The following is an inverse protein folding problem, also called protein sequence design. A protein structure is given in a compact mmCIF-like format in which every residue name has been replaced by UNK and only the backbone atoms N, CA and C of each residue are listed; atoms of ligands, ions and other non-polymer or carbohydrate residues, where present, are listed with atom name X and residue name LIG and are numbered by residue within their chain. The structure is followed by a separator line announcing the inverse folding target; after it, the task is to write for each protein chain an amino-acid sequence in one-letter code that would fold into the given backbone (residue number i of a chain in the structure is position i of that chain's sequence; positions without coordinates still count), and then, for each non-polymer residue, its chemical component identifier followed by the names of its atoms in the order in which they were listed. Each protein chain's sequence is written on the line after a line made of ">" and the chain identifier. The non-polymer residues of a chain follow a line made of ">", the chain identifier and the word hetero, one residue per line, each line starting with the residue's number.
data_IF_457361228870
#
_entry.id   IF_457361228870
#
_cell.length_a   1.000
_cell.length_b   1.000
_cell.length_c   1.000
_cell.angle_alpha   90.00
_cell.angle_beta   90.00
_cell.angle_gamma   90.00
#
_symmetry.space_group_name_H-M   'P 1'
#
loop_
_entity.id
_entity.type
_entity.pdbx_description
1 polymer ?
#
# COMPACT_ATOMS: atom_id res chain seq x y z
N UNK A 1 9.02 -29.28 0.76
CA UNK A 1 9.68 -27.95 0.95
C UNK A 1 9.91 -27.03 1.34
N UNK A 2 11.13 -26.68 1.96
CA UNK A 2 10.27 -25.02 2.94
C UNK A 2 10.19 -24.07 2.42
N UNK A 3 9.40 -23.23 2.78
CA UNK A 3 8.17 -22.28 2.47
C UNK A 3 8.85 -20.91 2.98
N UNK A 4 9.01 -19.92 2.14
CA UNK A 4 9.36 -18.77 2.13
C UNK A 4 8.09 -17.65 2.49
N UNK A 5 8.28 -16.82 3.21
CA UNK A 5 6.98 -15.82 3.85
C UNK A 5 7.47 -14.55 3.45
N UNK A 6 6.74 -13.56 3.13
CA UNK A 6 6.87 -12.23 2.99
C UNK A 6 6.92 -11.67 4.75
N UNK A 7 7.37 -10.85 5.21
CA UNK A 7 7.59 -10.65 6.59
C UNK A 7 6.98 -8.85 6.00
N UNK A 8 5.96 -8.24 6.44
CA UNK A 8 6.10 -7.05 6.30
C UNK A 8 6.49 -6.03 7.85
N UNK A 9 6.81 -5.16 7.66
CA UNK A 9 7.24 -4.23 8.69
C UNK A 9 6.59 -3.90 9.81
N UNK A 10 6.55 -3.96 11.01
CA UNK A 10 5.72 -3.13 11.81
C UNK A 10 5.80 -1.98 12.03
N UNK A 11 4.61 -1.34 11.76
CA UNK A 11 4.14 -0.28 12.02
C UNK A 11 3.63 0.13 12.91
N UNK A 12 3.63 1.54 13.71
CA UNK A 12 2.57 1.88 14.49
C UNK A 12 1.31 2.06 14.16
N UNK A 13 0.54 1.60 15.38
CA UNK A 13 -1.07 1.51 15.32
C UNK A 13 -1.36 3.02 15.01
N UNK A 14 -2.29 3.33 14.45
CA UNK A 14 -2.86 4.66 14.07
C UNK A 14 -3.45 4.73 15.82
N UNK A 15 -3.26 6.19 16.16
CA UNK A 15 -3.86 6.61 17.18
C UNK A 15 -4.88 7.50 17.12
N UNK A 16 -5.91 6.88 17.42
CA UNK A 16 -7.86 7.49 16.77
C UNK A 16 -7.91 8.39 18.49
N UNK A 17 -9.20 9.16 18.28
CA UNK A 17 -9.35 10.39 19.50
C UNK A 17 -10.11 9.15 20.16
N UNK A 18 -10.42 9.27 21.36
CA UNK A 18 -11.24 8.89 22.46
C UNK A 18 -12.90 9.42 21.93
N UNK A 19 -13.73 7.99 22.05
CA UNK A 19 -15.12 8.62 21.67
C UNK A 19 -15.76 8.68 20.75
N UNK A 20 -14.35 8.36 19.07
CA UNK A 20 -14.77 7.96 18.14
C UNK A 20 -16.01 6.94 17.82
N UNK A 21 -17.32 7.36 17.09
CA UNK A 21 -17.78 6.20 16.54
C UNK A 21 -17.04 5.21 15.67
N UNK A 22 -17.90 3.59 16.01
CA UNK A 22 -16.56 2.44 15.47
C UNK A 22 -17.14 2.58 13.95
N UNK A 23 -18.68 2.85 13.31
CA UNK A 23 -18.55 2.85 11.72
C UNK A 23 -17.53 3.90 11.38
N UNK A 24 -17.38 5.10 12.24
CA UNK A 24 -16.04 6.26 11.60
C UNK A 24 -14.81 5.75 11.90
N UNK A 25 -14.35 4.46 13.10
CA UNK A 25 -13.23 4.21 12.90
C UNK A 25 -13.05 3.13 11.90
N UNK A 26 -13.66 2.72 11.89
CA UNK A 26 -13.40 1.56 10.60
C UNK A 26 -13.13 2.26 9.48
N UNK A 27 -13.86 2.88 8.70
CA UNK A 27 -13.91 3.84 7.56
C UNK A 27 -12.31 4.60 7.62
N UNK A 28 -11.80 4.72 8.33
CA UNK A 28 -10.45 5.61 8.86
C UNK A 28 -9.82 4.59 8.58
N UNK A 29 -9.63 3.52 9.33
CA UNK A 29 -8.39 2.32 9.82
C UNK A 29 -8.17 1.64 7.51
N UNK A 30 -9.77 1.40 7.20
CA UNK A 30 -9.40 0.80 6.02
C UNK A 30 -9.33 2.36 4.83
N UNK A 31 -9.31 2.90 5.12
CA UNK A 31 -9.37 4.15 4.20
C UNK A 31 -7.96 4.48 4.02
N UNK A 32 -7.11 5.15 5.21
CA UNK A 32 -5.78 5.99 5.41
C UNK A 32 -4.81 5.38 4.61
N UNK A 33 -4.19 3.87 4.00
CA UNK A 33 -3.89 3.43 3.80
C UNK A 33 -3.60 3.32 2.43
N UNK A 34 -5.32 3.77 2.11
CA UNK A 34 -5.40 3.66 0.52
C UNK A 34 -5.30 4.50 -0.64
N UNK A 35 -4.55 4.72 -1.35
CA UNK A 35 -4.28 5.60 -2.47
C UNK A 35 -6.17 6.53 -3.49
N UNK A 36 -5.77 7.25 -3.73
CA UNK A 36 -6.60 8.39 -4.30
C UNK A 36 -6.69 7.40 -5.80
N UNK A 37 -8.35 7.76 -6.55
CA UNK A 37 -7.93 7.39 -7.93
C UNK A 37 -7.42 8.87 -8.49
N UNK A 38 -6.51 7.96 -9.85
CA UNK A 38 -6.10 8.72 -10.65
C UNK A 38 -4.80 8.87 -10.02
N UNK A 39 -4.42 8.16 -9.06
CA UNK A 39 -3.10 8.21 -8.96
C UNK A 39 -1.93 7.21 -10.02
N UNK A 40 -0.66 8.27 -10.33
CA UNK A 40 0.35 7.23 -10.92
C UNK A 40 1.46 6.76 -9.77
N UNK A 41 1.06 5.24 -9.58
CA UNK A 41 2.27 5.02 -9.25
C UNK A 41 3.83 5.30 -9.51
N UNK A 42 4.58 5.77 -9.23
CA UNK A 42 6.24 5.87 -9.85
C UNK A 42 6.65 4.81 -9.34
N UNK A 43 7.66 3.78 -9.40
CA UNK A 43 8.47 3.49 -9.82
C UNK A 43 9.73 2.88 -9.68
N UNK A 44 10.66 2.71 -9.16
CA UNK A 44 12.22 2.94 -9.25
C UNK A 44 12.91 1.52 -8.88
N UNK A 45 13.47 0.94 -9.68
CA UNK A 45 14.60 -0.42 -9.61
C UNK A 45 15.69 0.27 -8.61
N UNK A 46 16.75 0.08 -7.52
CA UNK A 46 17.80 0.08 -7.56
C UNK A 46 18.24 -0.57 -8.48
N UNK A 47 19.49 0.58 -9.14
CA UNK A 47 20.20 -0.16 -10.44
C UNK A 47 21.86 0.19 -9.51
N UNK A 48 22.52 -1.35 -10.17
CA UNK A 48 24.22 -0.79 -9.90
C UNK A 48 24.73 0.05 -10.35
N UNK A 49 24.49 0.69 -11.39
CA UNK A 49 25.34 1.68 -12.38
C UNK A 49 24.85 3.05 -11.17
N UNK A 50 24.06 3.81 -10.33
CA UNK A 50 24.20 4.64 -9.58
C UNK A 50 24.19 4.38 -8.33
N UNK A 51 24.69 3.30 -7.92
CA UNK A 51 25.61 2.28 -6.73
C UNK A 51 27.19 3.29 -6.17
N UNK A 52 26.99 4.35 -6.25
CA UNK A 52 27.27 4.68 -5.20
C UNK A 52 27.15 3.59 -3.71
N UNK A 53 27.87 3.87 -2.81
CA UNK A 53 28.47 3.06 -2.18
C UNK A 53 27.64 3.50 -0.82
N UNK A 54 26.06 3.31 -0.80
CA UNK A 54 24.69 4.13 -0.45
C UNK A 54 23.71 3.03 -0.15
N UNK A 55 23.86 2.04 -1.55
CA UNK A 55 22.30 1.23 -1.91
C UNK A 55 22.99 -0.17 -1.67
N UNK A 56 23.38 -0.19 -0.56
CA UNK A 56 23.30 -1.59 -0.09
C UNK A 56 23.25 -1.88 1.85
N UNK A 57 22.35 -2.70 1.94
CA UNK A 57 23.03 -3.41 3.46
C UNK A 57 24.23 -3.45 3.65
N UNK A 58 24.41 -2.96 5.18
CA UNK A 58 25.70 -3.52 5.45
C UNK A 58 25.32 -5.04 6.66
N UNK A 59 25.43 -6.27 6.38
CA UNK A 59 25.34 -7.35 7.13
C UNK A 59 26.36 -7.99 7.65
N UNK A 60 26.03 -8.47 9.16
CA UNK A 60 27.11 -9.05 9.72
C UNK A 60 27.32 -10.77 8.91
N UNK A 61 28.52 -11.18 8.69
CA UNK A 61 28.78 -12.47 7.84
C UNK A 61 29.04 -13.32 9.73
N UNK A 62 27.82 -14.39 9.46
CA UNK A 62 28.00 -15.09 10.47
C UNK A 62 29.25 -16.32 10.88
N UNK A 63 29.62 -16.03 12.29
CA UNK A 63 30.64 -16.62 12.59
C UNK A 63 32.07 -15.82 12.62
N UNK A 64 32.12 -14.87 11.42
CA UNK A 64 33.62 -14.63 11.51
C UNK A 64 33.61 -12.73 12.43
N UNK A 65 32.61 -11.89 12.50
CA UNK A 65 32.81 -10.88 13.14
C UNK A 65 32.92 -9.60 11.86
N UNK A 66 32.77 -10.44 11.02
CA UNK A 66 32.90 -9.29 9.55
C UNK A 66 31.71 -8.89 9.52
N UNK A 67 31.49 -7.20 8.35
CA UNK A 67 30.68 -7.08 7.96
C UNK A 67 30.56 -7.32 6.31
N UNK A 68 29.78 -7.46 5.19
CA UNK A 68 29.74 -7.17 3.95
C UNK A 68 28.84 -6.75 3.64
N UNK A 69 28.61 -6.20 2.56
CA UNK A 69 27.78 -5.07 1.63
C UNK A 69 26.88 -6.02 1.29
N UNK A 70 25.73 -5.75 0.97
CA UNK A 70 24.56 -6.70 0.22
C UNK A 70 23.95 -5.25 -1.03
N UNK A 71 24.34 -5.33 -2.24
CA UNK A 71 23.65 -4.48 -3.19
C UNK A 71 21.89 -4.80 -3.18
N UNK A 72 21.35 -4.04 -3.17
CA UNK A 72 19.98 -3.81 -3.41
C UNK A 72 19.41 -4.41 -4.91
N UNK A 73 20.19 -3.94 -5.73
CA UNK A 73 20.16 -3.89 -7.03
C UNK A 73 19.56 -5.27 -7.59
N UNK A 74 18.39 -5.69 -8.62
CA UNK A 74 18.13 -6.61 -9.12
C UNK A 74 18.80 -7.10 -10.35
N UNK A 75 19.17 -8.05 -10.68
CA UNK A 75 18.92 -8.51 -12.48
C UNK A 75 17.79 -8.44 -13.26
N UNK A 76 18.02 -8.04 -14.28
CA UNK A 76 16.93 -7.18 -15.62
C UNK A 76 16.18 -8.40 -15.87
N UNK A 77 16.26 -9.71 -15.33
CA UNK A 77 14.75 -10.75 -15.35
C UNK A 77 14.00 -10.68 -13.99
N UNK A 78 14.76 -10.27 -13.35
CA UNK A 78 14.03 -10.22 -12.40
C UNK A 78 12.99 -8.99 -11.77
N UNK A 79 13.56 -7.91 -12.61
CA UNK A 79 13.28 -6.60 -13.16
C UNK A 79 11.90 -6.93 -13.63
N UNK A 80 11.92 -7.58 -15.09
CA UNK A 80 11.12 -7.64 -15.96
C UNK A 80 9.89 -8.92 -15.27
N UNK A 81 9.76 -9.58 -14.35
CA UNK A 81 9.00 -10.62 -13.41
C UNK A 81 7.97 -9.08 -13.07
N UNK A 82 8.58 -8.35 -12.13
CA UNK A 82 7.73 -7.33 -11.58
C UNK A 82 7.16 -6.02 -12.34
N UNK A 83 7.85 -5.80 -13.35
CA UNK A 83 7.28 -5.33 -14.52
C UNK A 83 5.83 -5.99 -15.22
N UNK A 84 5.87 -6.66 -15.58
CA UNK A 84 5.04 -8.22 -16.02
C UNK A 84 4.26 -8.36 -14.82
N UNK A 85 4.07 -8.14 -13.50
CA UNK A 85 3.10 -8.25 -12.02
C UNK A 85 2.51 -6.71 -12.43
N UNK A 86 3.10 -5.74 -12.52
CA UNK A 86 2.57 -4.03 -12.34
C UNK A 86 1.68 -3.94 -13.74
N UNK A 87 2.04 -4.85 -14.99
CA UNK A 87 0.84 -4.80 -15.94
C UNK A 87 -0.38 -5.75 -16.05
N UNK A 88 -0.29 -7.02 -15.04
CA UNK A 88 -1.40 -7.95 -14.96
C UNK A 88 -2.31 -6.97 -14.28
N UNK A 89 -1.91 -6.37 -12.83
CA UNK A 89 -2.63 -5.31 -12.10
C UNK A 89 -3.29 -4.02 -12.82
N UNK A 90 -2.50 -3.77 -13.62
CA UNK A 90 -3.21 -2.33 -14.40
C UNK A 90 -3.90 -3.28 -15.61
N UNK A 91 -3.86 -4.28 -15.82
CA UNK A 91 -4.88 -5.14 -16.98
C UNK A 91 -6.14 -5.13 -16.42
N UNK A 92 -6.37 -5.05 -14.70
CA UNK A 92 -7.96 -5.03 -14.76
C UNK A 92 -8.45 -3.55 -15.07
N UNK A 93 -7.68 -2.59 -15.43
CA UNK A 93 -8.92 -1.53 -15.64
C UNK A 93 -8.53 -0.48 -14.53
N UNK A 94 -7.98 -0.56 -13.07
CA UNK A 94 -7.97 -0.23 -12.17
C UNK A 94 -7.36 1.37 -12.04
N UNK A 95 -8.13 2.36 -11.43
CA UNK A 95 -8.62 3.46 -10.92
C UNK A 95 -7.00 4.18 -10.75
N UNK A 96 -6.13 3.24 -10.40
CA UNK A 96 -4.38 4.00 -10.09
C UNK A 96 -3.63 3.03 -11.25
N UNK A 97 -2.46 3.84 -11.55
CA UNK A 97 -1.73 3.48 -12.63
C UNK A 97 -0.33 3.93 -12.34
N UNK A 98 0.66 2.94 -12.90
CA UNK A 98 2.12 2.23 -12.96
C UNK A 98 3.15 3.07 -13.77
N UNK A 99 3.70 3.72 -13.59
CA UNK A 99 4.92 4.27 -14.51
C UNK A 99 6.14 3.85 -13.90
N UNK A 100 7.21 3.53 -15.01
CA UNK A 100 8.91 3.63 -14.30
C UNK A 100 9.13 4.65 -14.34
N UNK A 101 10.15 5.09 -13.23
CA UNK A 101 11.20 6.44 -13.10
C UNK A 101 12.66 5.58 -13.40
N UNK A 102 13.58 6.80 -13.67
CA UNK A 102 14.95 5.97 -14.07
C UNK A 102 15.56 7.28 -12.18
N UNK A 103 14.52 7.96 -12.11
CA UNK A 103 15.24 8.38 -10.48
C UNK A 103 14.27 8.45 -9.29
N UNK A 104 15.20 7.37 -8.24
CA UNK A 104 14.13 7.02 -7.23
C UNK A 104 13.62 8.36 -6.51
N UNK A 105 13.84 9.84 -6.39
CA UNK A 105 13.16 11.14 -6.08
C UNK A 105 12.11 11.53 -6.76
N UNK A 106 11.92 10.60 -7.72
CA UNK A 106 10.33 10.59 -8.42
C UNK A 106 9.38 9.43 -8.42
N UNK A 107 9.70 8.35 -7.36
CA UNK A 107 9.43 7.08 -6.78
C UNK A 107 8.72 7.54 -6.02
N UNK A 108 7.12 6.65 -5.71
CA UNK A 108 6.90 6.35 -4.33
C UNK A 108 7.05 5.20 -3.78
N UNK A 109 7.15 4.14 -5.09
CA UNK A 109 7.56 2.83 -5.20
C UNK A 109 9.28 2.20 -5.29
N UNK A 110 9.97 2.16 -3.85
CA UNK A 110 11.48 1.88 -4.45
C UNK A 110 11.91 0.63 -4.47
N UNK A 111 12.37 -0.22 -5.19
CA UNK A 111 12.48 -1.95 -4.87
C UNK A 111 13.83 -2.32 -5.20
N UNK A 112 14.11 -3.04 -4.30
CA UNK A 112 15.67 -3.81 -3.71
C UNK A 112 15.09 -5.60 -4.32
N UNK A 113 16.04 -5.69 -4.63
CA UNK A 113 16.26 -7.33 -4.34
C UNK A 113 17.27 -7.85 -3.88
N UNK A 114 17.10 -7.92 -2.58
CA UNK A 114 18.44 -7.94 -1.50
C UNK A 114 17.67 -9.69 -1.21
N UNK A 115 18.96 -10.75 -1.17
CA UNK A 115 18.48 -11.82 -1.13
C UNK A 115 18.87 -12.45 0.36
N UNK A 116 18.11 -13.23 1.07
CA UNK A 116 17.91 -13.22 2.24
C UNK A 116 17.77 -12.35 3.49
N UNK A 117 17.05 -11.14 2.79
CA UNK A 117 16.32 -9.82 3.30
C UNK A 117 14.62 -10.26 3.67
N UNK A 118 14.02 -11.44 3.44
CA UNK A 118 12.73 -11.73 2.61
C UNK A 118 12.33 -10.76 1.49
N UNK A 119 11.24 -10.96 1.49
CA UNK A 119 10.36 -10.49 0.61
C UNK A 119 9.20 -9.34 1.30
N UNK A 120 9.19 -8.64 1.16
CA UNK A 120 8.16 -7.26 1.33
C UNK A 120 7.67 -6.27 1.07
N UNK A 121 6.36 -5.53 1.21
CA UNK A 121 6.43 -3.94 0.62
C UNK A 121 5.79 -3.13 1.91
N UNK A 122 5.77 -1.88 1.80
CA UNK A 122 5.15 -1.20 2.47
C UNK A 122 3.42 -1.15 1.85
N UNK A 123 2.66 -0.96 2.80
CA UNK A 123 0.95 -1.44 2.71
C UNK A 123 0.62 -0.44 2.20
N UNK A 124 0.28 0.46 0.82
CA UNK A 124 -0.08 1.30 0.27
C UNK A 124 0.70 2.62 0.36
N UNK A 125 -0.78 3.63 1.10
CA UNK A 125 0.28 5.12 1.44
C UNK A 125 1.42 5.25 2.07
N UNK A 126 1.46 3.93 3.28
CA UNK A 126 2.56 4.09 3.98
C UNK A 126 4.05 4.21 3.35
N UNK A 127 4.04 3.80 1.77
CA UNK A 127 5.51 3.92 1.50
C UNK A 127 6.32 5.51 1.30
N UNK A 128 4.78 6.52 1.35
CA UNK A 128 5.71 7.51 1.16
C UNK A 128 5.98 8.52 2.89
N UNK A 129 5.74 7.51 3.84
CA UNK A 129 6.50 8.16 5.06
C UNK A 129 7.80 7.15 5.31
N UNK A 130 8.42 6.55 4.14
CA UNK A 130 9.77 5.72 4.21
C UNK A 130 10.69 6.62 3.16
N UNK A 131 11.84 6.88 4.14
CA UNK A 131 12.87 7.92 3.40
C UNK A 131 13.29 7.84 2.15
N UNK A 132 13.65 8.67 1.41
CA UNK A 132 14.24 8.80 -0.05
C UNK A 132 15.35 7.42 -0.39
N UNK A 133 16.48 7.29 0.64
CA UNK A 133 17.11 6.37 0.19
C UNK A 133 17.13 4.56 0.68
N UNK A 134 15.78 4.68 1.20
CA UNK A 134 15.48 3.37 1.44
C UNK A 134 14.46 2.32 0.57
N UNK A 135 14.50 1.17 0.15
CA UNK A 135 13.55 0.54 -0.64
C UNK A 135 12.28 0.62 0.76
N UNK A 136 11.42 1.27 -0.38
CA UNK A 136 9.82 0.38 -0.05
C UNK A 136 9.12 -0.93 -0.27
N UNK A 137 9.99 -1.78 -0.92
CA UNK A 137 9.57 -2.98 -1.25
C UNK A 137 11.02 -3.79 -1.39
N UNK A 138 11.03 -4.96 -1.26
CA UNK A 138 12.11 -5.74 -1.40
C UNK A 138 11.31 -7.31 -1.92
N UNK A 139 12.47 -8.11 -3.24
CA UNK A 139 11.97 -9.15 -2.98
C UNK A 139 13.37 -10.16 -2.51
N UNK A 140 13.25 -11.40 -1.96
CA UNK A 140 14.53 -11.56 -0.96
C UNK A 140 14.75 -12.77 -1.58
N UNK A 141 14.23 -13.57 -2.98
CA UNK A 141 14.73 -14.29 -3.80
C UNK A 141 14.28 -14.49 -5.29
N UNK A 142 14.91 -15.02 -6.12
CA UNK A 142 15.09 -15.04 -7.30
C UNK A 142 13.53 -15.54 -7.98
N UNK A 143 12.45 -14.43 -8.03
CA UNK A 143 11.30 -14.34 -8.90
C UNK A 143 11.05 -15.44 -10.65
N UNK A 144 12.13 -15.08 -11.49
CA UNK A 144 12.17 -16.20 -12.30
C UNK A 144 11.63 -17.75 -12.45
N UNK A 145 12.28 -18.31 -10.94
CA UNK A 145 12.01 -19.71 -10.43
C UNK A 145 10.77 -20.38 -10.98
N UNK A 146 10.55 -21.20 -11.12
CA UNK A 146 8.95 -21.74 -11.17
C UNK A 146 7.90 -21.19 -10.03
N UNK A 147 7.31 -20.71 -9.99
CA UNK A 147 6.03 -20.03 -9.15
C UNK A 147 6.53 -19.29 -8.52
N UNK A 148 7.54 -18.37 -7.99
CA UNK A 148 8.05 -17.08 -7.68
C UNK A 148 7.35 -16.43 -8.13
N UNK A 149 6.86 -16.12 -9.26
CA UNK A 149 6.05 -14.88 -9.75
C UNK A 149 4.96 -14.53 -8.81
N UNK A 150 4.22 -15.26 -8.21
CA UNK A 150 2.89 -14.94 -7.32
C UNK A 150 3.79 -14.03 -6.08
N UNK A 151 5.26 -14.17 -5.72
CA UNK A 151 5.42 -12.83 -5.22
C UNK A 151 5.62 -11.54 -5.23
N UNK A 152 5.79 -11.81 -6.39
CA UNK A 152 5.86 -10.14 -7.00
C UNK A 152 4.43 -9.77 -7.22
N UNK A 153 3.16 -10.55 -7.58
CA UNK A 153 2.10 -10.08 -7.11
C UNK A 153 1.50 -10.22 -5.87
N UNK A 154 1.82 -10.70 -5.25
CA UNK A 154 1.36 -10.51 -3.66
C UNK A 154 2.30 -8.96 -2.92
N UNK A 155 3.74 -8.69 -3.55
CA UNK A 155 3.86 -7.60 -2.84
C UNK A 155 3.23 -5.96 -3.67
N UNK A 156 3.14 -6.25 -4.62
CA UNK A 156 2.49 -5.33 -5.50
C UNK A 156 1.06 -4.87 -5.03
N UNK A 157 0.24 -6.52 -4.40
CA UNK A 157 -0.80 -6.17 -3.32
C UNK A 157 -0.90 -5.21 -2.25
N UNK A 158 0.56 -5.44 -1.52
CA UNK A 158 0.46 -4.17 -0.28
C UNK A 158 1.07 -3.05 -0.68
N UNK A 159 1.83 -2.81 -1.88
CA UNK A 159 1.75 -1.62 -2.27
C UNK A 159 0.42 -1.22 -3.05
N UNK A 160 -1.21 -1.63 -3.06
CA UNK A 160 -2.49 -1.77 -3.24
C UNK A 160 -2.80 -0.93 -2.24
N UNK A 161 -2.40 -1.80 -0.77
CA UNK A 161 -3.37 -1.40 0.24
C UNK A 161 -3.75 -3.02 0.75
N UNK A 162 -3.70 -4.30 0.24
CA UNK A 162 -3.74 -5.59 0.30
C UNK A 162 -3.31 -5.95 1.86
N UNK A 163 -4.22 -6.21 2.74
CA UNK A 163 -2.96 -7.27 4.28
C UNK A 163 -3.39 -8.66 3.67
N UNK A 164 -2.69 -9.29 4.70
CA UNK A 164 -2.48 -10.90 4.81
C UNK A 164 -3.72 -11.59 4.97
N UNK A 165 -4.24 -12.53 4.54
CA UNK A 165 -5.82 -12.81 3.86
C UNK A 165 -6.03 -13.89 5.21
N UNK A 166 -4.80 -14.30 6.00
CA UNK A 166 -4.94 -15.34 6.79
C UNK A 166 -5.06 -15.17 8.42
N UNK A 167 -5.05 -13.60 8.09
CA UNK A 167 -4.86 -12.41 9.41
C UNK A 167 -6.76 -12.04 9.35
N UNK A 168 -7.39 -12.20 8.63
CA UNK A 168 -8.62 -12.31 8.55
C UNK A 168 -9.52 -12.67 9.36
N UNK A 169 -10.37 -12.20 10.71
CA UNK A 169 -11.10 -12.75 11.62
C UNK A 169 -12.06 -13.96 11.01
N UNK A 170 -12.35 -13.27 9.35
CA UNK A 170 -13.59 -14.46 9.14
C UNK A 170 -13.12 -15.75 8.73
N UNK A 171 -12.03 -15.95 8.47
CA UNK A 171 -10.90 -16.99 8.16
C UNK A 171 -10.95 -17.92 9.02
N UNK A 172 -11.64 -17.85 10.29
CA UNK A 172 -12.00 -19.02 10.89
C UNK A 172 -10.73 -19.78 11.40
N UNK A 173 -9.45 -19.59 11.07
CA UNK A 173 -8.51 -20.14 11.69
C UNK A 173 -8.11 -20.01 12.66
N UNK A 174 -7.94 -21.62 13.11
CA UNK A 174 -7.61 -21.61 14.26
C UNK A 174 -6.01 -22.26 14.19
N UNK A 175 -4.92 -21.85 14.78
CA UNK A 175 -3.55 -22.17 15.07
C UNK A 175 -3.52 -23.41 15.59
N UNK A 176 -2.40 -24.04 15.66
CA UNK A 176 -1.30 -24.82 16.37
C UNK A 176 -0.33 -23.40 16.55
N UNK A 177 -0.23 -22.89 17.36
CA UNK A 177 0.37 -21.56 17.63
C UNK A 177 2.48 -22.30 17.81
N UNK A 178 2.15 -23.25 18.81
CA UNK A 178 3.29 -23.72 18.87
C UNK A 178 4.17 -24.52 17.08
N UNK A 179 3.10 -25.18 16.95
CA UNK A 179 3.82 -25.62 15.92
C UNK A 179 4.51 -24.51 14.46
N UNK A 180 3.39 -23.28 14.91
CA UNK A 180 3.69 -22.44 13.68
C UNK A 180 5.27 -21.93 14.36
N UNK A 181 5.46 -21.56 15.74
CA UNK A 181 6.73 -20.66 16.21
C UNK A 181 7.45 -21.81 15.66
N UNK A 182 7.45 -22.96 16.03
CA UNK A 182 8.95 -23.88 15.77
C UNK A 182 9.10 -24.00 14.20
N UNK A 183 8.45 -24.14 13.33
CA UNK A 183 8.54 -24.17 11.85
C UNK A 183 8.86 -22.82 11.68
N UNK A 184 8.44 -21.62 11.76
CA UNK A 184 8.91 -20.48 11.27
C UNK A 184 10.23 -20.03 11.77
N UNK A 185 10.82 -20.52 13.22
CA UNK A 185 12.19 -20.46 13.35
C UNK A 185 13.07 -21.41 12.72
N UNK A 186 12.76 -22.08 11.94
CA UNK A 186 13.62 -23.01 11.14
C UNK A 186 13.99 -22.34 9.73
N UNK A 187 14.81 -22.86 9.29
CA UNK A 187 14.95 -22.62 7.71
C UNK A 187 14.03 -22.19 6.99
N UNK A 188 13.78 -21.70 5.56
CA UNK A 188 14.63 -20.99 5.47
C UNK A 188 14.21 -18.96 6.49
N UNK A 189 13.31 -19.21 7.20
CA UNK A 189 12.60 -17.55 7.88
C UNK A 189 13.67 -17.54 8.60
N UNK A 190 13.61 -18.43 9.74
CA UNK A 190 14.33 -17.85 11.11
C UNK A 190 13.99 -16.81 12.09
N UNK A 191 12.54 -16.49 11.76
CA UNK A 191 11.52 -15.45 12.73
C UNK A 191 12.01 -16.51 14.08
N UNK A 192 11.83 -14.92 14.55
CA UNK A 192 11.67 -14.60 16.29
C UNK A 192 10.10 -14.87 16.84
N UNK A 193 9.56 -15.19 17.55
CA UNK A 193 8.60 -14.99 17.83
C UNK A 193 7.62 -14.42 17.46
N UNK A 194 8.06 -12.84 17.81
CA UNK A 194 7.20 -12.01 17.79
C UNK A 194 6.89 -11.66 16.41
N UNK A 195 7.79 -11.44 15.72
CA UNK A 195 7.76 -11.20 13.84
C UNK A 195 6.32 -12.56 13.81
N UNK A 196 6.86 -13.91 13.90
CA UNK A 196 5.78 -14.66 13.52
C UNK A 196 4.23 -14.54 14.02
N UNK A 197 4.21 -14.21 15.36
CA UNK A 197 3.30 -13.49 15.75
C UNK A 197 2.49 -12.01 15.11
N UNK A 198 3.15 -11.53 14.52
CA UNK A 198 2.93 -10.38 13.97
C UNK A 198 2.47 -10.43 12.68
N UNK A 199 3.01 -11.31 11.96
CA UNK A 199 2.86 -11.38 9.84
C UNK A 199 1.73 -13.04 10.31
N UNK A 200 1.53 -13.48 10.81
CA UNK A 200 0.69 -14.65 11.22
C UNK A 200 -0.22 -15.30 12.29
N UNK A 201 0.55 -14.84 13.47
CA UNK A 201 -1.16 -15.33 14.07
C UNK A 201 -1.64 -14.27 14.83
N UNK A 202 -1.38 -12.93 14.55
CA UNK A 202 -2.09 -11.75 15.02
C UNK A 202 -3.43 -11.49 14.37
N UNK A 203 -4.62 -11.13 14.33
CA UNK A 203 -5.69 -10.82 13.77
C UNK A 203 -6.00 -9.55 13.85
N UNK A 204 -6.33 -8.99 12.41
CA UNK A 204 -6.52 -7.89 12.12
C UNK A 204 -7.84 -7.34 12.55
N UNK A 205 -7.94 -6.41 12.35
CA UNK A 205 -9.21 -5.50 12.58
C UNK A 205 -10.24 -5.74 11.63
N UNK A 206 -11.68 -5.83 11.76
CA UNK A 206 -12.60 -6.38 10.49
C UNK A 206 -12.40 -5.15 10.07
N UNK A 207 -12.29 -3.93 10.39
CA UNK A 207 -11.98 -2.82 9.45
C UNK A 207 -11.08 -2.61 8.56
N UNK A 208 -9.97 -3.74 8.86
CA UNK A 208 -8.76 -3.63 7.96
C UNK A 208 -8.64 -4.72 6.95
N UNK A 209 -9.67 -5.58 7.46
CA UNK A 209 -9.83 -6.87 5.89
C UNK A 209 -9.94 -6.38 4.79
N UNK A 210 -8.88 -7.25 3.96
CA UNK A 210 -9.51 -7.46 2.41
C UNK A 210 -11.13 -7.34 2.57
N UNK A 211 -11.96 -8.49 2.82
CA UNK A 211 -13.14 -8.71 2.43
C UNK A 211 -13.78 -8.93 4.11
N UNK A 212 -15.08 -9.32 3.74
CA UNK A 212 -16.00 -9.62 4.73
C UNK A 212 -15.97 -11.29 4.84
N UNK A 213 -15.22 -11.61 3.79
CA UNK A 213 -15.25 -13.74 3.45
C UNK A 213 -13.99 -13.37 3.24
N UNK A 214 -13.50 -15.05 3.39
CA UNK A 214 -12.73 -15.32 3.54
C UNK A 214 -11.96 -15.90 2.18
N UNK A 215 -10.90 -15.62 1.57
CA UNK A 215 -10.87 -16.48 0.26
C UNK A 215 -9.13 -16.86 0.24
N UNK A 216 -8.89 -18.09 0.41
CA UNK A 216 -8.07 -19.43 0.89
C UNK A 216 -7.41 -19.46 -0.55
N UNK A 217 -7.89 -18.89 -1.31
CA UNK A 217 -6.66 -18.50 -3.00
C UNK A 217 -6.74 -17.36 -3.05
N UNK A 218 -6.41 -16.33 -2.31
CA UNK A 218 -6.47 -15.14 -2.25
C UNK A 218 -4.37 -14.94 -2.94
N UNK A 219 -3.79 -14.12 -3.70
CA UNK A 219 -2.73 -13.86 -3.87
C UNK A 219 -2.47 -13.32 -2.15
N UNK A 220 -2.72 -12.95 -1.30
CA UNK A 220 -2.53 -12.66 -0.08
C UNK A 220 -2.34 -13.34 0.80
N UNK A 221 -2.74 -14.87 0.43
CA UNK A 221 -3.31 -15.97 1.27
C UNK A 221 -1.40 -16.99 1.24
N UNK A 222 -0.72 -17.62 2.66
CA UNK A 222 -0.07 -17.61 3.09
C UNK A 222 -0.22 -19.27 2.51
N UNK A 223 0.70 -19.96 1.75
CA UNK A 223 0.73 -21.39 1.32
C UNK A 223 1.43 -22.02 3.21
N UNK A 224 0.35 -22.66 3.91
CA UNK A 224 0.88 -23.18 5.13
C UNK A 224 1.04 -25.23 4.65
N UNK A 225 1.79 -25.51 5.61
CA UNK A 225 2.58 -27.06 5.72
C UNK A 225 1.07 -27.81 6.07
N UNK A 226 1.36 -28.70 6.19
CA UNK A 226 0.34 -29.71 6.99
C UNK A 226 1.02 -29.46 8.79
N UNK A 227 -0.41 -29.67 9.85
CA UNK A 227 -0.24 -29.61 10.87
C UNK A 227 0.03 -28.43 11.67
N UNK A 228 0.12 -27.11 10.44
CA UNK A 228 -0.05 -25.92 10.86
C UNK A 228 -1.24 -25.15 11.68
N UNK A 229 -2.56 -25.52 11.13
CA UNK A 229 -3.78 -25.56 10.98
C UNK A 229 -4.80 -26.67 11.91
N UNK A 230 -5.04 -26.05 12.72
CA UNK A 230 -6.11 -27.32 13.51
C UNK A 230 -7.91 -27.26 12.88
N UNK A 231 -7.90 -25.80 12.49
CA UNK A 231 -9.00 -25.64 12.13
C UNK A 231 -9.31 -24.19 11.16
N UNK A 232 -10.04 -24.89 10.19
CA UNK A 232 -10.87 -25.84 9.44
C UNK A 232 -10.30 -26.86 9.37
N UNK A 233 -11.11 -27.85 9.69
CA UNK A 233 -10.25 -29.24 9.38
C UNK A 233 -10.18 -29.44 7.50
N UNK A 234 -10.58 -29.04 6.65
CA UNK A 234 -10.09 -28.70 5.40
C UNK A 234 -8.09 -28.38 5.31
N UNK A 235 -8.33 -27.65 5.87
CA UNK A 235 -6.37 -27.35 5.76
C UNK A 235 -5.75 -27.73 6.46
N UNK A 236 -5.91 -28.80 7.89
CA UNK A 236 -5.22 -29.54 8.38
C UNK A 236 -3.87 -30.40 8.04
N UNK A 237 -4.17 -30.26 6.63
CA UNK A 237 -3.35 -31.25 5.53
C UNK A 237 -2.69 -30.07 4.82
N UNK A 238 -3.01 -28.65 5.11
CA UNK A 238 -2.27 -27.54 4.26
C UNK A 238 -3.03 -26.91 3.83
N UNK A 239 -2.34 -25.67 3.48
CA UNK A 239 -3.59 -24.41 2.69
C UNK A 239 -2.27 -24.18 1.65
N UNK A 240 -2.97 -24.36 0.17
CA UNK A 240 -1.89 -23.76 -1.15
C UNK A 240 -2.79 -22.89 -1.82
N UNK A 241 -2.64 -21.82 -1.84
CA UNK A 241 -3.31 -20.96 -3.05
C UNK A 241 -2.49 -20.96 -3.93
N UNK A 242 -3.07 -20.29 -5.16
CA UNK A 242 -2.53 -20.82 -6.78
C UNK A 242 -1.57 -20.17 -6.76
N UNK A 243 -1.29 -18.96 -6.22
CA UNK A 243 -0.03 -17.74 -6.45
C UNK A 243 -0.65 -17.51 -7.80
N UNK A 244 -1.88 -16.79 -8.09
CA UNK A 244 -2.36 -15.71 -9.25
C UNK A 244 -3.53 -14.79 -8.75
N UNK A 245 -4.16 -13.89 -9.20
CA UNK A 245 -4.86 -13.09 -8.80
C UNK A 245 -6.23 -13.83 -8.77
N UNK A 246 -6.91 -13.92 -7.50
CA UNK A 246 -8.54 -14.70 -7.46
C UNK A 246 -9.53 -13.53 -7.74
N UNK A 247 -10.49 -13.93 -8.14
CA UNK A 247 -11.59 -13.08 -8.03
C UNK A 247 -11.85 -11.99 -7.25
N UNK A 248 -11.85 -12.64 -5.90
CA UNK A 248 -11.68 -11.70 -4.51
C UNK A 248 -10.61 -10.39 -4.24
N UNK A 249 -9.47 -10.95 -4.98
CA UNK A 249 -8.24 -10.09 -5.13
C UNK A 249 -8.63 -8.65 -6.04
N UNK A 250 -9.58 -9.18 -7.17
CA UNK A 250 -9.78 -8.18 -8.56
C UNK A 250 -10.94 -7.26 -7.46
N UNK A 251 -12.10 -7.93 -6.98
CA UNK A 251 -13.02 -7.39 -6.61
C UNK A 251 -12.63 -6.35 -5.81
N UNK A 252 -11.62 -6.75 -4.89
CA UNK A 252 -10.63 -5.55 -3.91
C UNK A 252 -10.20 -4.55 -4.27
N UNK A 253 -9.72 -4.50 -5.71
CA UNK A 253 -9.04 -3.90 -5.85
C UNK A 253 -9.68 -2.89 -6.67
N UNK A 254 -10.81 -3.28 -7.55
CA UNK A 254 -11.58 -2.34 -7.95
C UNK A 254 -12.96 -2.07 -7.30
N UNK A 255 -13.15 -2.36 -6.41
CA UNK A 255 -14.39 -1.53 -5.36
C UNK A 255 -13.14 -0.44 -4.82
N UNK A 256 -12.05 -0.60 -4.52
CA UNK A 256 -11.11 1.04 -3.74
C UNK A 256 -10.43 1.60 -5.08
N UNK A 257 -10.49 0.89 -6.60
CA UNK A 257 -9.80 1.49 -7.49
C UNK A 257 -10.87 1.56 -8.55
N UNK A 258 -12.20 2.28 -8.74
CA UNK A 258 -13.06 1.93 -9.83
C UNK A 258 -11.81 2.40 -10.85
N UNK A 259 -12.93 2.01 -12.20
CA UNK A 259 -11.74 3.02 -13.18
C UNK A 259 -12.52 4.25 -13.68
N UNK A 260 -11.84 4.84 -13.57
CA UNK A 260 -11.52 6.37 -13.66
C UNK A 260 -11.63 6.55 -15.74
N UNK A 261 -12.50 7.51 -15.69
CA UNK A 261 -12.86 7.89 -17.27
C UNK A 261 -11.87 8.99 -17.11
N UNK A 262 -11.43 9.57 -18.28
CA UNK A 262 -11.10 10.85 -19.17
C UNK A 262 -11.10 12.22 -18.24
N UNK A 263 -9.94 12.07 -17.07
CA UNK A 263 -10.03 13.70 -16.31
C UNK A 263 -10.58 14.39 -16.76
N UNK A 264 -11.58 15.34 -16.96
CA UNK A 264 -12.05 16.48 -16.81
C UNK A 264 -13.14 17.14 -15.96
N UNK A 265 -11.97 16.95 -14.49
CA UNK A 265 -12.16 17.25 -13.28
C UNK A 265 -12.49 19.00 -13.07
N UNK A 266 -13.46 19.30 -12.15
CA UNK A 266 -14.11 20.73 -12.36
C UNK A 266 -12.81 21.59 -11.58
N UNK A 267 -12.81 23.48 -12.17
CA UNK A 267 -12.36 24.36 -11.71
C UNK A 267 -12.22 24.64 -9.96
N UNK A 268 -11.43 24.37 -9.50
CA UNK A 268 -11.09 24.84 -7.97
C UNK A 268 -10.81 26.08 -8.07
N UNK A 269 -11.37 27.10 -8.23
CA UNK A 269 -11.41 28.52 -8.36
C UNK A 269 -10.96 28.87 -6.68
N UNK A 270 -10.09 29.43 -6.58
CA UNK A 270 -9.46 30.06 -5.34
C UNK A 270 -10.10 31.04 -4.45
N UNK A 271 -10.72 31.26 -3.17
CA UNK A 271 -11.51 31.58 -2.22
C UNK A 271 -12.74 31.37 -3.33
N UNK A 272 -13.57 29.98 -3.40
CA UNK A 272 -14.71 29.78 -3.82
C UNK A 272 -14.66 28.10 -3.38
N UNK A 273 -15.47 28.18 -2.24
CA UNK A 273 -15.60 26.72 -1.87
C UNK A 273 -16.73 25.87 -2.83
N UNK A 274 -16.19 24.37 -3.05
CA UNK A 274 -17.05 23.78 -4.39
C UNK A 274 -17.51 22.66 -3.05
N UNK A 275 -18.72 22.74 -3.30
CA UNK A 275 -19.62 21.35 -2.24
C UNK A 275 -19.48 19.80 -2.98
N UNK A 276 -18.93 19.06 -2.11
CA UNK A 276 -18.58 17.59 -2.34
C UNK A 276 -20.04 16.55 -2.02
N UNK A 277 -20.52 16.13 -2.68
CA UNK A 277 -21.67 15.30 -3.06
C UNK A 277 -21.50 13.77 -3.10
N UNK A 278 -20.63 13.88 -1.92
CA UNK A 278 -19.88 12.25 -2.20
C UNK A 278 -20.88 11.00 -1.14
N UNK A 279 -20.72 10.12 -1.31
CA UNK A 279 -20.88 8.55 -0.48
C UNK A 279 -19.40 8.25 -0.08
N UNK A 280 -19.53 7.19 0.81
CA UNK A 280 -18.46 6.93 1.58
C UNK A 280 -17.47 6.20 0.86
N UNK A 281 -16.47 6.32 0.50
CA UNK A 281 -15.36 5.38 -0.59
C UNK A 281 -15.39 6.71 -2.42
N UNK A 282 -16.40 7.26 -2.31
CA UNK A 282 -16.44 8.22 -3.47
C UNK A 282 -15.22 9.30 -3.21
N UNK A 283 -15.22 9.71 -4.13
CA UNK A 283 -14.23 11.01 -4.70
C UNK A 283 -14.48 11.84 -5.60
N UNK A 284 -13.90 13.04 -5.56
CA UNK A 284 -14.01 14.12 -6.29
C UNK A 284 -12.78 14.46 -6.66
N UNK A 285 -13.09 15.61 -7.82
CA UNK A 285 -11.34 16.22 -8.78
C UNK A 285 -11.89 17.32 -8.83
N UNK A 286 -10.99 17.76 -8.77
CA UNK A 286 -10.25 19.26 -9.14
C UNK A 286 -9.02 20.00 -9.59
N UNK A 287 -9.54 20.71 -10.72
CA UNK A 287 -7.86 21.14 -11.35
C UNK A 287 -8.00 22.80 -10.83
N UNK A 288 -6.86 22.82 -10.43
CA UNK A 288 -6.30 24.14 -10.03
C UNK A 288 -5.28 24.19 -10.82
N UNK A 289 -5.57 26.18 -11.52
CA UNK A 289 -4.94 26.89 -12.14
C UNK A 289 -4.44 28.40 -11.67
N UNK A 290 -3.22 28.09 -10.77
CA UNK A 290 -3.01 29.16 -10.01
C UNK A 290 -2.81 30.68 -10.22
N UNK A 291 -3.29 31.42 -10.19
CA UNK A 291 -3.50 32.99 -10.78
C UNK A 291 -1.94 33.91 -10.52
N UNK A 292 -1.80 33.36 -9.29
CA UNK A 292 -0.14 33.74 -8.47
C UNK A 292 0.78 32.65 -8.15
N UNK A 293 2.04 32.62 -7.97
CA UNK A 293 2.92 31.68 -7.29
C UNK A 293 2.55 32.47 -5.58
N UNK A 294 2.33 31.30 -5.22
CA UNK A 294 2.46 31.46 -3.19
C UNK A 294 2.38 30.62 -2.54
N UNK A 295 2.39 30.28 -1.35
CA UNK A 295 1.35 29.55 -0.97
C UNK A 295 -0.01 29.37 -0.27
N UNK A 296 -0.80 28.50 -0.91
CA UNK A 296 -2.29 28.24 -0.41
C UNK A 296 -2.64 27.20 0.20
N UNK A 297 -3.62 27.53 1.03
CA UNK A 297 -4.49 26.29 1.33
C UNK A 297 -5.22 25.66 1.09
N UNK A 298 -5.27 24.34 0.94
CA UNK A 298 -6.05 23.50 -0.06
C UNK A 298 -6.65 22.63 1.26
N UNK A 299 -8.46 22.48 1.70
CA UNK A 299 -9.19 21.76 2.72
C UNK A 299 -10.62 21.76 2.64
N UNK A 300 -10.94 20.60 2.85
CA UNK A 300 -12.70 20.59 3.27
C UNK A 300 -12.94 21.44 4.24
N UNK A 301 -14.28 21.32 4.35
CA UNK A 301 -14.94 21.57 5.11
C UNK A 301 -16.65 21.27 5.73
N UNK A 302 -17.22 21.42 7.02
CA UNK A 302 -18.24 20.11 6.98
C UNK A 302 -17.62 18.99 8.43
N UNK A 303 -18.85 18.17 8.43
CA UNK A 303 -18.83 17.00 9.10
C UNK A 303 -18.21 15.99 8.56
N UNK A 304 -17.32 16.16 8.28
CA UNK A 304 -16.56 14.64 7.39
C UNK A 304 -15.13 14.22 7.68
N UNK A 305 -15.26 13.08 7.55
CA UNK A 305 -13.53 12.42 7.45
C UNK A 305 -13.03 12.04 5.77
N UNK A 306 -11.94 13.02 5.89
CA UNK A 306 -11.38 12.99 4.24
C UNK A 306 -10.14 12.86 4.14
N UNK A 307 -9.29 12.25 2.86
CA UNK A 307 -8.46 12.35 2.66
C UNK A 307 -8.26 13.89 1.34
N UNK A 308 -7.39 14.49 1.28
CA UNK A 308 -7.19 15.64 0.55
C UNK A 308 -5.64 15.45 0.23
N UNK A 309 -5.68 15.17 -1.22
CA UNK A 309 -4.46 15.15 -1.91
C UNK A 309 -4.58 16.36 -3.20
N UNK A 310 -3.22 16.45 -2.85
CA UNK A 310 -2.39 17.85 -4.25
C UNK A 310 -1.14 16.94 -4.95
N UNK A 311 -1.99 17.07 -6.62
CA UNK A 311 -1.02 16.59 -7.43
C UNK A 311 -0.19 17.59 -8.17
N UNK A 312 0.83 17.52 -8.67
CA UNK A 312 1.01 18.32 -9.70
C UNK A 312 1.16 18.12 -11.02
N UNK A 313 0.85 18.51 -12.17
CA UNK A 313 0.74 18.01 -13.46
C UNK A 313 2.21 18.35 -14.22
N UNK A 314 2.96 17.32 -14.38
CA UNK A 314 4.10 17.15 -15.09
C UNK A 314 4.09 16.98 -16.47
N UNK A 315 4.27 17.12 -17.37
CA UNK A 315 4.38 16.58 -19.21
C UNK A 315 3.21 15.88 -19.03
N UNK A 316 2.09 16.59 -18.81
CA UNK A 316 0.41 15.11 -18.62
C UNK A 316 0.09 14.75 -17.79
N UNK A 317 1.22 13.93 -16.40
CA UNK A 317 1.34 12.96 -15.45
C UNK A 317 1.04 14.34 -14.23
N UNK A 318 0.00 13.16 -13.48
CA UNK A 318 -0.49 13.72 -11.82
C UNK A 318 1.15 13.34 -11.00
N UNK A 319 1.57 14.30 -10.06
CA UNK A 319 2.92 14.11 -9.67
C UNK A 319 2.48 13.92 -8.21
N UNK A 320 2.66 12.97 -7.12
CA UNK A 320 2.39 13.40 -5.91
C UNK A 320 3.09 14.70 -5.46
N UNK A 321 2.11 15.65 -4.59
CA UNK A 321 2.63 16.88 -4.26
C UNK A 321 2.71 16.79 -2.56
N UNK A 322 1.55 16.87 -2.02
CA UNK A 322 1.35 16.59 -0.85
C UNK A 322 0.13 16.02 -0.34
N UNK A 323 -0.71 15.55 0.71
CA UNK A 323 -1.64 14.95 0.99
C UNK A 323 -1.75 14.96 2.47
N UNK A 324 -3.01 15.64 2.97
CA UNK A 324 -3.76 15.14 4.51
C UNK A 324 -4.57 14.50 4.58
N UNK A 325 -4.91 13.86 5.60
CA UNK A 325 -5.84 13.21 6.25
C UNK A 325 -5.93 13.76 7.36
N UNK A 326 -7.50 13.93 7.97
CA UNK A 326 -7.95 14.64 9.06
C UNK A 326 -8.01 13.82 10.71
N UNK A 327 -7.34 12.41 9.87
CA UNK A 327 -7.30 11.16 11.15
C UNK A 327 -8.20 11.00 11.96
N UNK A 328 -9.33 11.35 11.60
CA UNK A 328 -10.73 11.57 12.52
C UNK A 328 -10.77 12.33 13.68
N UNK A 329 -9.99 13.35 13.60
CA UNK A 329 -10.42 14.92 13.90
C UNK A 329 -11.89 15.11 13.97
N UNK A 330 -11.54 15.94 14.97
CA UNK A 330 -13.26 17.27 14.79
C UNK A 330 -12.72 17.89 14.03
N UNK A 331 -11.31 18.20 13.52
CA UNK A 331 -10.85 19.47 12.65
C UNK A 331 -10.95 18.62 11.06
N UNK A 332 -11.05 19.61 10.00
CA UNK A 332 -10.86 19.18 8.00
C UNK A 332 -9.64 18.90 7.77
N UNK A 333 -9.24 17.77 7.13
CA UNK A 333 -8.25 17.89 6.26
C UNK A 333 -7.78 18.97 5.48
N UNK A 334 -6.72 19.71 5.74
CA UNK A 334 -6.11 21.12 5.47
C UNK A 334 -4.60 21.19 5.25
N UNK A 335 -4.17 21.49 3.56
CA UNK A 335 -2.92 21.04 3.74
C UNK A 335 -2.63 22.34 2.88
N UNK A 336 -1.14 22.91 3.44
CA UNK A 336 -0.37 24.36 2.70
C UNK A 336 0.84 23.89 1.63
N UNK A 337 0.12 24.31 0.74
CA UNK A 337 1.06 23.94 -0.76
C UNK A 337 1.57 25.14 -1.27
N UNK A 338 3.09 25.17 -1.60
CA UNK A 338 3.14 26.59 -2.47
C UNK A 338 2.66 26.06 -4.27
N UNK A 339 1.84 26.76 -4.65
CA UNK A 339 1.65 26.25 -5.76
C UNK A 339 2.07 27.71 -7.07
N UNK A 340 2.51 27.21 -8.33
CA UNK A 340 2.96 28.26 -9.07
C UNK A 340 2.41 28.48 -10.19
N UNK A 341 2.50 29.88 -10.31
CA UNK A 341 1.35 30.58 -11.21
C UNK A 341 2.01 30.09 -12.97
N UNK A 342 0.90 29.97 -13.63
CA UNK A 342 1.47 29.51 -15.24
C UNK A 342 1.37 27.49 -15.03
N UNK A 343 1.72 26.65 -14.23
CA UNK A 343 1.57 25.48 -13.62
C UNK A 343 -0.29 25.05 -13.41
N UNK A 344 -0.04 23.58 -13.64
CA UNK A 344 -1.75 23.17 -13.12
C UNK A 344 -1.48 21.54 -12.08
N UNK A 345 -2.55 21.62 -11.38
CA UNK A 345 -2.56 21.11 -9.97
C UNK A 345 -3.86 20.49 -10.23
N UNK A 346 -4.08 18.93 -9.63
CA UNK A 346 -5.32 18.36 -9.48
C UNK A 346 -5.63 18.48 -8.04
N UNK A 347 -6.76 18.51 -7.18
CA UNK A 347 -7.21 18.48 -6.31
C UNK A 347 -8.16 16.77 -5.88
N UNK A 348 -7.61 15.84 -5.06
CA UNK A 348 -8.64 14.60 -5.03
C UNK A 348 -8.83 14.75 -3.41
N UNK A 349 -10.48 15.00 -3.06
CA UNK A 349 -10.87 14.59 -2.12
C UNK A 349 -11.76 13.29 -2.29
N UNK A 350 -11.32 11.99 -1.03
CA UNK A 350 -11.99 11.10 -0.95
C UNK A 350 -12.91 11.28 0.72
N UNK A 351 -14.05 10.91 0.21
CA UNK A 351 -14.70 10.93 1.79
C UNK A 351 -14.56 9.43 2.19
N UNK A 352 -14.23 9.04 3.31
CA UNK A 352 -14.36 8.12 4.66
C UNK A 352 -15.80 8.04 5.55
N UNK A 353 -15.68 9.51 5.58
CA UNK A 353 -17.48 8.65 6.62
C UNK A 353 -17.99 10.59 6.67
N UNK A 354 -19.06 10.63 6.87
CA UNK A 354 -19.68 12.00 7.62
C UNK A 354 -20.57 11.52 8.31
N UNK A 355 -20.64 12.87 9.28
CA UNK A 355 -21.55 13.33 10.29
C UNK A 355 -22.73 14.27 10.31
N UNK A 356 -23.81 14.50 11.29
CA UNK A 356 -24.09 15.80 10.79
C UNK A 356 -25.16 16.28 10.34
N UNK A 357 -25.04 16.98 9.28
CA UNK A 357 -26.06 17.23 7.94
C UNK A 357 -25.21 16.57 6.61
N UNK A 358 -23.81 15.75 7.21
CA UNK A 358 -23.56 14.97 6.36
C UNK A 358 -22.57 16.39 4.87
N UNK A 359 -23.46 17.77 5.15
CA UNK A 359 -22.54 18.64 4.24
C UNK A 359 -21.58 19.45 4.55
N UNK A 360 -20.78 19.04 3.19
CA UNK A 360 -19.01 19.12 2.71
C UNK A 360 -18.74 19.65 1.72
N UNK A 361 -17.67 20.74 1.51
CA UNK A 361 -17.00 21.68 0.53
C UNK A 361 -15.29 21.06 0.73
N UNK A 362 -14.62 21.73 0.13
CA UNK A 362 -13.30 21.87 -0.40
C UNK A 362 -13.09 23.26 -0.83
N UNK A 363 -12.16 23.89 -0.46
CA UNK A 363 -11.71 25.24 -1.08
C UNK A 363 -10.11 25.11 -1.02
N UNK A 364 -9.51 25.68 -2.00
CA UNK A 364 -8.09 26.06 -2.02
C UNK A 364 -8.46 28.10 -2.25
N UNK A 365 -7.56 28.69 -0.91
CA UNK A 365 -7.57 29.76 -0.63
C UNK A 365 -6.11 30.40 -0.83
#
# INVERSE_FOLDING_TARGET
>A
MTTRYCSLAQQPAPEFAPGLAAERRGALIGGSRMWVNGTVLHYYFFDADNAAATDTSVIPVPGTGERRRVPWAGAKEQQDVVRECFREWRGLGIGVDFAEVGDRSEAELRIGFQPGDGSWSAVGRDALTIGLSDRTMNFGWDLTAPGQRGTALHEIGHALGMLHEHQSPFAGIHWDDEAVYAELAGPPNFWSRDRTRFNVLRKLDPDEVNGSVWDPQSIMEYPFASGLILEPEEYRTGLHPHGSLSPCDKEFVLRWYPPVGPPRPAGLVPFRSAPLRLGPGEQADFAIEPTQTREYAVGSFGDSDTVVVVFEERDGEPRFLAGQDDGGTPHNATLKVRLVKGRRYFVRVRLYSTWGSGETAVMCW
#
